data_IF_171137412727
#
_entry.id   IF_171137412727
#
_cell.length_a   1.000
_cell.length_b   1.000
_cell.length_c   1.000
_cell.angle_alpha   90.00
_cell.angle_beta   90.00
_cell.angle_gamma   90.00
#
_symmetry.space_group_name_H-M   'P 1'
#
loop_
_entity.id
_entity.type
_entity.pdbx_description
1 polymer ?
#
# COMPACT_ATOMS: atom_id res chain seq x y z
N UNK A 1 6.43 24.34 46.14
CA UNK A 1 7.69 23.83 45.59
C UNK A 1 7.64 22.42 45.15
N UNK A 2 7.14 22.35 43.99
CA UNK A 2 7.75 20.59 43.26
C UNK A 2 9.12 21.10 42.91
N UNK A 3 10.06 20.31 43.14
CA UNK A 3 11.48 20.32 42.55
C UNK A 3 11.64 18.78 41.90
N UNK A 4 11.44 19.63 40.44
CA UNK A 4 11.45 18.48 39.45
C UNK A 4 13.48 18.31 39.28
N UNK A 5 13.73 16.72 39.40
CA UNK A 5 14.93 16.41 39.68
C UNK A 5 15.37 16.76 38.19
N UNK A 6 16.87 16.66 38.55
CA UNK A 6 17.37 17.63 37.40
C UNK A 6 18.18 16.39 35.51
N UNK A 7 18.00 15.43 36.23
CA UNK A 7 18.22 14.33 35.08
C UNK A 7 17.25 13.73 33.93
N UNK A 8 16.16 14.72 33.75
CA UNK A 8 15.04 14.41 33.13
C UNK A 8 15.22 14.76 31.98
N UNK A 9 16.28 14.34 30.96
CA UNK A 9 17.17 14.70 29.45
C UNK A 9 16.71 13.27 28.61
N UNK A 10 16.20 12.07 29.30
CA UNK A 10 15.64 11.06 28.53
C UNK A 10 15.36 11.66 27.29
N UNK A 11 16.17 12.00 26.16
CA UNK A 11 15.92 12.50 24.93
C UNK A 11 14.80 10.89 24.56
N UNK A 12 13.70 11.55 24.12
CA UNK A 12 13.00 10.20 23.80
C UNK A 12 13.33 9.35 22.66
N UNK A 13 13.59 8.28 22.72
CA UNK A 13 14.22 7.29 22.06
C UNK A 13 13.17 6.41 21.07
N UNK A 14 13.24 6.98 19.82
CA UNK A 14 12.38 6.33 19.05
C UNK A 14 12.60 5.10 18.89
N UNK A 15 11.72 3.80 19.60
CA UNK A 15 11.38 2.89 19.42
C UNK A 15 9.91 2.13 19.22
N UNK A 16 9.80 1.13 17.98
CA UNK A 16 8.77 0.64 17.34
C UNK A 16 8.02 0.16 18.37
N UNK A 17 7.12 0.36 18.68
CA UNK A 17 5.66 -0.74 19.78
C UNK A 17 6.19 -1.99 19.77
N UNK A 18 6.53 -2.61 20.79
CA UNK A 18 6.33 -3.89 20.52
C UNK A 18 4.71 -4.41 20.60
N UNK A 19 4.27 -4.96 19.74
CA UNK A 19 2.95 -5.21 19.82
C UNK A 19 2.78 -7.23 19.63
N UNK A 20 1.78 -7.84 20.26
CA UNK A 20 1.46 -9.00 20.28
C UNK A 20 0.13 -9.18 19.18
N UNK A 21 0.56 -10.21 18.80
CA UNK A 21 -0.73 -10.86 17.84
C UNK A 21 -1.60 -11.20 18.55
N UNK A 22 -3.03 -11.85 18.36
CA UNK A 22 -4.15 -12.44 19.07
C UNK A 22 -3.88 -13.96 19.63
N UNK A 23 -2.67 -14.56 19.25
CA UNK A 23 -1.96 -15.55 19.51
C UNK A 23 -1.07 -15.18 20.69
N UNK A 24 -0.74 -14.01 21.56
CA UNK A 24 -0.10 -13.82 22.16
C UNK A 24 1.56 -13.83 21.51
N UNK A 25 2.10 -13.79 20.30
CA UNK A 25 3.53 -13.64 19.99
C UNK A 25 3.54 -12.24 19.03
N UNK A 26 5.01 -12.03 19.31
CA UNK A 26 5.59 -11.10 18.53
C UNK A 26 5.19 -10.64 17.41
N UNK A 27 4.43 -9.31 17.31
CA UNK A 27 4.81 -8.69 15.83
C UNK A 27 6.01 -8.53 15.00
N UNK A 28 7.09 -9.22 15.10
CA UNK A 28 8.20 -8.75 14.10
C UNK A 28 7.60 -8.30 12.79
N UNK A 29 6.62 -8.88 12.30
CA UNK A 29 6.12 -8.47 11.23
C UNK A 29 5.95 -6.50 10.74
N UNK A 30 5.88 -5.91 12.19
CA UNK A 30 5.95 -4.68 11.93
C UNK A 30 6.85 -3.76 11.49
N UNK A 31 8.17 -4.76 11.53
CA UNK A 31 9.60 -3.81 11.20
C UNK A 31 9.75 -4.45 9.21
N UNK A 32 8.89 -5.16 9.26
CA UNK A 32 9.27 -5.39 7.77
C UNK A 32 7.79 -4.93 7.11
N UNK A 33 6.92 -4.28 7.86
CA UNK A 33 5.82 -3.39 6.92
C UNK A 33 6.64 -1.72 7.22
N UNK A 34 7.57 -1.41 7.80
CA UNK A 34 7.62 -0.16 7.95
C UNK A 34 7.83 0.43 6.29
N UNK A 35 7.57 1.45 6.61
CA UNK A 35 7.66 2.41 4.82
C UNK A 35 6.75 1.74 3.71
N UNK A 36 5.82 1.01 3.91
CA UNK A 36 4.57 -0.09 3.40
C UNK A 36 2.99 0.28 3.52
N UNK A 37 2.47 0.62 2.53
CA UNK A 37 1.20 0.60 2.91
C UNK A 37 0.48 -0.46 3.54
N UNK A 38 -0.60 -0.01 4.11
CA UNK A 38 -0.94 -1.13 4.97
C UNK A 38 -1.56 -2.18 4.57
N UNK A 39 -2.39 -1.98 3.04
CA UNK A 39 -2.61 -2.94 2.47
C UNK A 39 -1.81 -3.88 1.37
N UNK A 40 -0.17 -4.03 1.84
CA UNK A 40 -0.03 -4.68 1.12
C UNK A 40 1.07 -6.00 1.87
N UNK A 41 0.29 -6.89 1.48
CA UNK A 41 0.95 -8.26 1.77
C UNK A 41 2.43 -8.33 1.83
N UNK A 42 2.69 -8.65 3.30
CA UNK A 42 4.69 -8.94 3.24
C UNK A 42 4.08 -10.47 3.92
N UNK A 43 4.63 -11.43 3.26
CA UNK A 43 4.80 -12.76 3.96
C UNK A 43 6.15 -12.52 5.07
N UNK A 44 6.01 -12.90 6.00
CA UNK A 44 7.17 -12.57 6.70
C UNK A 44 7.14 -14.07 7.99
N UNK A 45 6.24 -14.95 7.78
CA UNK A 45 6.44 -16.01 8.97
C UNK A 45 6.75 -17.36 7.94
N UNK A 46 7.20 -18.24 9.07
CA UNK A 46 7.69 -19.26 8.52
C UNK A 46 6.33 -20.37 7.47
N UNK A 47 5.07 -19.77 8.49
CA UNK A 47 3.83 -20.67 7.86
C UNK A 47 3.31 -20.09 6.75
N UNK A 48 4.04 -18.89 6.30
CA UNK A 48 3.57 -18.60 4.56
C UNK A 48 4.62 -18.64 3.58
N UNK A 49 5.45 -19.85 3.80
CA UNK A 49 6.95 -20.10 3.12
C UNK A 49 6.38 -21.51 2.77
N UNK A 50 5.73 -22.37 3.98
CA UNK A 50 5.69 -23.76 3.36
C UNK A 50 4.63 -23.91 2.33
N UNK A 51 4.28 -25.16 1.81
CA UNK A 51 3.64 -25.30 0.65
C UNK A 51 2.66 -25.81 1.24
N UNK A 52 1.40 -25.14 0.49
CA UNK A 52 0.02 -25.49 0.65
C UNK A 52 -0.60 -26.41 -0.26
N UNK A 53 -1.17 -27.79 0.27
CA UNK A 53 -1.84 -28.72 -0.58
C UNK A 53 -3.05 -27.78 -1.01
N UNK A 54 -3.17 -27.41 -2.62
CA UNK A 54 -4.08 -27.18 -3.12
C UNK A 54 -4.98 -27.98 -3.40
N UNK A 55 -6.60 -28.34 -3.65
CA UNK A 55 -7.54 -29.33 -4.72
C UNK A 55 -7.28 -28.73 -5.71
N UNK A 56 -7.37 -29.64 -7.36
CA UNK A 56 -7.15 -29.26 -8.22
C UNK A 56 -8.68 -28.54 -9.20
N UNK A 57 -9.87 -28.59 -8.27
CA UNK A 57 -11.08 -28.42 -8.60
C UNK A 57 -11.47 -27.38 -7.31
N UNK A 58 -10.50 -26.92 -6.27
CA UNK A 58 -10.98 -26.02 -4.92
C UNK A 58 -11.24 -24.58 -6.46
N UNK A 59 -12.47 -23.68 -5.26
CA UNK A 59 -13.28 -22.68 -5.78
C UNK A 59 -12.53 -21.91 -5.41
N UNK A 60 -11.05 -21.85 -4.55
CA UNK A 60 -10.02 -20.93 -4.22
C UNK A 60 -9.22 -20.36 -5.49
N UNK A 61 -8.93 -21.02 -6.71
CA UNK A 61 -7.97 -21.14 -7.51
C UNK A 61 -8.68 -20.89 -8.70
N UNK A 62 -10.10 -20.21 -9.08
CA UNK A 62 -10.89 -19.96 -10.15
C UNK A 62 -10.76 -18.90 -10.57
N UNK A 63 -10.39 -18.19 -12.09
CA UNK A 63 -10.55 -17.18 -12.60
C UNK A 63 -11.70 -16.62 -12.16
N UNK A 64 -11.09 -15.14 -11.95
CA UNK A 64 -12.44 -14.33 -11.81
C UNK A 64 -13.70 -13.66 -13.17
N UNK A 65 -14.83 -13.79 -12.93
CA UNK A 65 -16.14 -13.63 -13.97
C UNK A 65 -15.49 -12.92 -14.66
N UNK A 66 -16.11 -13.55 -16.06
CA UNK A 66 -15.52 -12.46 -17.14
C UNK A 66 -15.95 -10.70 -17.10
N UNK A 67 -17.59 -10.44 -16.68
CA UNK A 67 -17.22 -9.50 -16.63
C UNK A 67 -16.80 -8.40 -15.10
N UNK A 68 -16.48 -8.97 -14.05
CA UNK A 68 -15.17 -8.31 -13.16
C UNK A 68 -13.59 -8.00 -14.25
N UNK A 69 -13.49 -9.13 -15.11
CA UNK A 69 -12.59 -8.80 -15.94
C UNK A 69 -12.82 -8.09 -16.79
N UNK A 70 -13.61 -7.44 -17.81
CA UNK A 70 -13.78 -6.51 -18.32
C UNK A 70 -14.15 -5.06 -17.95
N UNK A 71 -14.93 -5.04 -16.36
CA UNK A 71 -14.93 -3.83 -15.80
C UNK A 71 -13.13 -3.54 -15.55
N UNK A 72 -12.15 -4.35 -15.12
CA UNK A 72 -10.83 -4.10 -14.32
C UNK A 72 -10.34 -3.88 -15.38
N UNK A 73 -10.67 -4.36 -16.84
CA UNK A 73 -10.00 -3.95 -18.48
C UNK A 73 -10.02 -2.60 -18.37
N UNK A 74 -11.55 -2.52 -18.35
CA UNK A 74 -11.58 -0.88 -19.10
C UNK A 74 -10.87 0.21 -18.00
N UNK A 75 -11.17 -0.14 -16.80
CA UNK A 75 -10.76 0.89 -15.44
C UNK A 75 -9.37 1.07 -15.82
N UNK A 76 -8.56 0.07 -16.07
CA UNK A 76 -7.27 0.05 -16.34
C UNK A 76 -5.95 0.49 -17.58
N UNK A 77 -7.56 0.43 -18.69
CA UNK A 77 -7.54 1.38 -20.01
C UNK A 77 -7.72 2.71 -19.81
N UNK A 78 -8.70 2.96 -18.99
CA UNK A 78 -8.56 4.64 -18.87
C UNK A 78 -7.94 5.56 -18.16
N UNK A 79 -6.99 4.43 -17.52
CA UNK A 79 -5.88 5.00 -16.09
C UNK A 79 -4.70 4.71 -17.15
N UNK A 80 -4.64 4.01 -17.74
CA UNK A 80 -3.41 4.39 -18.71
C UNK A 80 -3.39 5.64 -20.07
N UNK A 81 -4.94 5.65 -20.01
CA UNK A 81 -5.03 6.86 -21.64
C UNK A 81 -4.15 8.13 -20.47
N UNK A 82 -5.09 8.65 -19.32
CA UNK A 82 -4.65 9.20 -18.71
C UNK A 82 -3.09 9.61 -18.57
N UNK A 83 -2.36 8.35 -18.06
CA UNK A 83 -1.15 8.89 -17.81
C UNK A 83 -0.47 8.86 -18.95
N UNK A 84 -0.40 8.08 -20.34
CA UNK A 84 -0.29 8.33 -21.74
C UNK A 84 0.06 9.97 -22.44
N UNK A 85 -1.14 10.33 -21.95
CA UNK A 85 -1.76 10.98 -22.22
C UNK A 85 -1.27 12.98 -21.86
N UNK A 86 -1.02 12.28 -20.45
CA UNK A 86 -0.27 13.76 -19.48
C UNK A 86 1.59 13.39 -19.70
N UNK A 87 1.73 12.22 -19.91
CA UNK A 87 3.42 12.16 -20.61
C UNK A 87 3.51 13.07 -22.15
N UNK A 88 2.84 12.37 -23.20
CA UNK A 88 2.46 13.15 -24.34
C UNK A 88 2.60 14.93 -24.55
N UNK A 89 1.85 15.01 -23.77
CA UNK A 89 1.30 16.71 -23.30
C UNK A 89 2.59 16.86 -23.00
N UNK A 90 3.52 16.51 -21.78
CA UNK A 90 4.79 17.05 -21.83
C UNK A 90 5.97 17.08 -22.48
N UNK A 91 5.83 15.70 -23.58
CA UNK A 91 7.02 16.14 -24.80
C UNK A 91 6.20 17.01 -26.06
N UNK A 92 5.21 17.88 -25.56
CA UNK A 92 4.64 18.28 -26.81
C UNK A 92 5.56 19.86 -26.64
N UNK A 93 5.78 20.51 -27.59
CA UNK A 93 6.32 21.71 -27.03
C UNK A 93 5.35 23.05 -26.87
N UNK A 94 5.55 23.59 -25.59
CA UNK A 94 4.35 24.36 -24.51
C UNK A 94 3.32 25.37 -25.81
N UNK A 95 2.27 25.17 -25.70
CA UNK A 95 1.08 25.93 -26.49
C UNK A 95 0.95 26.97 -25.60
N UNK A 96 0.78 27.94 -26.04
CA UNK A 96 0.46 29.14 -25.09
C UNK A 96 -0.68 28.80 -24.42
N UNK A 97 -0.35 29.41 -22.73
CA UNK A 97 -1.81 29.21 -21.49
C UNK A 97 -2.79 29.35 -21.98
N UNK A 98 -3.77 28.03 -22.08
CA UNK A 98 -5.29 28.30 -22.04
C UNK A 98 -5.83 29.12 -21.07
N UNK A 99 -6.92 30.05 -21.32
CA UNK A 99 -7.29 30.85 -20.23
C UNK A 99 -8.23 29.45 -19.29
N UNK A 100 -8.34 29.59 -17.87
CA UNK A 100 -9.14 28.58 -17.59
C UNK A 100 -10.56 29.18 -17.47
N UNK A 101 -11.64 27.85 -17.55
CA UNK A 101 -12.58 28.61 -17.82
C UNK A 101 -13.21 28.82 -16.87
N UNK A 102 -14.77 29.96 -17.14
CA UNK A 102 -14.82 30.65 -15.81
C UNK A 102 -15.56 29.59 -14.88
N UNK A 103 -15.52 30.01 -13.93
CA UNK A 103 -16.16 29.55 -12.43
C UNK A 103 -17.28 29.80 -12.65
N UNK A 104 -17.96 29.18 -12.85
CA UNK A 104 -19.93 29.31 -12.68
C UNK A 104 -20.23 28.67 -11.34
#
# INVERSE_FOLDING_TARGET
MERFPKYLWRKAIKHLRHECDAEGKLRNDAIARSGHSKDKIICTRLVDVKPKVFEEEGELLQRPNEETITQQTEATRLALEKITSTKVASALPARHAQKPNPVQ
#
